data_IF_196938425793
#
_entry.id   IF_196938425793
#
_cell.length_a   1.000
_cell.length_b   1.000
_cell.length_c   1.000
_cell.angle_alpha   90.00
_cell.angle_beta   90.00
_cell.angle_gamma   90.00
#
_symmetry.space_group_name_H-M   'P 1'
#
loop_
_entity.id
_entity.type
_entity.pdbx_description
1 polymer ?
#
# COMPACT_ATOMS: atom_id res chain seq x y z
N UNK A 1 15.94 -15.49 -1.27
CA UNK A 1 14.75 -14.42 -1.50
C UNK A 1 13.79 -13.25 -1.72
N UNK A 2 12.97 -12.82 -2.92
CA UNK A 2 13.16 -11.12 -2.59
C UNK A 2 11.94 -10.97 -2.23
N UNK A 3 11.93 -10.34 -1.11
CA UNK A 3 10.56 -9.82 -0.23
C UNK A 3 10.47 -8.29 -0.62
N UNK A 4 9.40 -7.74 -1.00
CA UNK A 4 8.78 -6.38 -1.21
C UNK A 4 8.24 -5.90 -0.04
N UNK A 5 8.52 -4.62 0.25
CA UNK A 5 7.43 -4.12 1.38
C UNK A 5 6.67 -3.11 1.01
N UNK A 6 5.18 -3.46 0.97
CA UNK A 6 4.24 -2.28 0.39
C UNK A 6 3.84 -1.27 1.61
N UNK A 7 3.67 -0.22 1.38
CA UNK A 7 3.42 0.54 2.29
C UNK A 7 2.47 1.48 2.29
N UNK A 8 1.11 1.98 2.89
CA UNK A 8 0.60 3.04 2.43
C UNK A 8 1.03 4.38 2.66
N UNK A 9 1.60 4.42 3.40
CA UNK A 9 2.28 6.04 4.15
C UNK A 9 3.53 5.61 4.94
N UNK A 10 3.77 7.07 5.71
CA UNK A 10 4.81 7.18 7.17
C UNK A 10 3.70 6.79 8.38
N UNK A 11 3.08 6.52 8.35
CA UNK A 11 2.47 6.36 9.44
C UNK A 11 1.34 5.23 9.52
N UNK A 12 1.69 4.18 8.43
CA UNK A 12 2.15 3.01 8.42
C UNK A 12 0.25 2.51 8.65
N UNK A 13 -0.60 3.12 7.79
CA UNK A 13 -2.28 2.55 7.79
C UNK A 13 -2.35 1.27 7.49
N UNK A 14 -1.40 1.02 6.05
CA UNK A 14 -1.64 -0.52 5.93
C UNK A 14 -0.07 -0.76 5.04
N UNK A 15 0.33 -2.03 5.92
CA UNK A 15 1.82 -2.30 5.02
C UNK A 15 1.90 -3.78 4.93
N UNK A 16 2.45 -4.42 3.76
CA UNK A 16 2.45 -5.71 3.69
C UNK A 16 3.82 -6.51 3.57
N UNK A 17 4.20 -7.68 3.64
CA UNK A 17 5.57 -8.15 3.18
C UNK A 17 5.32 -9.05 1.92
N UNK A 18 5.73 -9.01 1.14
CA UNK A 18 5.60 -10.01 0.25
C UNK A 18 6.33 -10.42 -1.17
N UNK A 19 6.43 -11.65 -1.01
CA UNK A 19 7.63 -12.51 -1.60
C UNK A 19 7.09 -12.67 -3.14
N UNK A 20 8.22 -12.08 -4.20
CA UNK A 20 7.52 -12.20 -5.27
C UNK A 20 7.32 -13.29 -5.93
N UNK A 21 7.31 -14.39 -5.85
CA UNK A 21 7.05 -15.29 -6.39
C UNK A 21 5.67 -15.80 -6.13
N UNK A 22 4.75 -15.05 -5.22
CA UNK A 22 3.59 -15.18 -5.07
C UNK A 22 2.57 -13.59 -5.75
N UNK A 23 3.65 -12.87 -6.05
CA UNK A 23 3.02 -11.93 -7.00
C UNK A 23 2.36 -11.73 -7.88
N UNK A 24 0.92 -11.55 -8.04
CA UNK A 24 -0.06 -11.65 -9.09
C UNK A 24 -1.07 -10.08 -8.97
N UNK A 25 -1.81 -9.77 -10.45
CA UNK A 25 -2.99 -9.27 -10.40
C UNK A 25 -3.53 -9.74 -9.46
N UNK A 26 -4.14 -10.68 -8.95
CA UNK A 26 -5.51 -11.23 -8.25
C UNK A 26 -4.59 -11.33 -6.53
N UNK A 27 -2.98 -11.38 -6.63
CA UNK A 27 -2.64 -10.77 -4.87
C UNK A 27 -3.16 -9.54 -4.81
N UNK A 28 -2.84 -8.44 -5.52
CA UNK A 28 -3.14 -7.47 -5.55
C UNK A 28 -4.60 -7.10 -5.12
N UNK A 29 -5.76 -7.20 -6.22
CA UNK A 29 -6.75 -7.73 -5.67
C UNK A 29 -7.07 -8.17 -4.61
N UNK A 30 -6.68 -8.96 -4.05
CA UNK A 30 -6.75 -9.67 -2.71
C UNK A 30 -6.38 -8.79 -1.49
N UNK A 31 -5.69 -7.97 -1.51
CA UNK A 31 -4.71 -6.83 -0.74
C UNK A 31 -6.00 -5.57 -0.54
N UNK A 32 -6.24 -5.81 -1.85
CA UNK A 32 -7.19 -4.21 -2.27
C UNK A 32 -8.80 -4.76 -1.14
N UNK A 33 -9.07 -5.28 -1.89
CA UNK A 33 -10.38 -6.13 -1.08
C UNK A 33 -10.32 -7.21 0.04
N UNK A 34 -9.62 -7.51 0.47
CA UNK A 34 -9.47 -8.47 2.01
C UNK A 34 -9.01 -7.38 2.85
N UNK A 35 -7.63 -7.42 2.51
CA UNK A 35 -6.38 -7.42 3.58
C UNK A 35 -6.43 -5.78 4.12
N UNK A 36 -7.12 -4.71 3.62
CA UNK A 36 -6.56 -3.28 3.36
C UNK A 36 -8.25 -3.07 3.87
N UNK A 37 -9.36 -3.85 3.44
CA UNK A 37 -10.70 -3.61 4.18
C UNK A 37 -10.75 -3.68 5.46
N UNK A 38 -10.18 -5.17 5.99
CA UNK A 38 -10.37 -5.54 6.83
C UNK A 38 -9.28 -4.22 8.00
N UNK A 39 -8.41 -4.13 7.40
CA UNK A 39 -7.54 -3.40 8.33
C UNK A 39 -8.11 -1.85 8.69
N UNK A 40 -8.72 -1.13 7.55
CA UNK A 40 -9.70 -0.14 7.76
C UNK A 40 -10.71 0.00 8.23
N UNK A 41 -11.14 -1.46 8.72
CA UNK A 41 -12.30 -1.16 9.47
C UNK A 41 -11.89 -0.90 10.65
N UNK A 42 -10.52 -2.02 11.00
CA UNK A 42 -9.99 -2.25 12.35
C UNK A 42 -9.67 -0.50 12.85
N UNK A 43 -9.59 0.03 11.66
CA UNK A 43 -9.15 1.65 12.37
C UNK A 43 -9.86 2.72 12.66
N UNK A 44 -11.12 2.26 11.86
CA UNK A 44 -12.64 3.03 12.02
C UNK A 44 -12.87 2.39 13.25
N UNK A 45 -13.22 1.24 13.72
CA UNK A 45 -13.94 0.80 15.14
C UNK A 45 -12.99 1.79 15.96
N UNK A 46 -11.57 1.84 16.20
CA UNK A 46 -10.70 2.09 17.64
C UNK A 46 -10.95 4.33 17.10
N UNK A 47 -10.68 4.30 16.14
CA UNK A 47 -11.29 5.82 15.94
C UNK A 47 -12.73 5.84 16.72
N UNK A 48 -13.48 5.18 16.42
CA UNK A 48 -15.45 5.39 16.51
C UNK A 48 -14.95 5.40 18.81
N UNK A 49 -14.69 4.46 18.87
CA UNK A 49 -14.32 4.05 20.37
C UNK A 49 -13.76 5.06 20.94
N UNK A 50 -12.75 5.84 20.50
CA UNK A 50 -12.28 7.36 20.90
C UNK A 50 -12.98 8.06 20.73
N UNK A 51 -14.12 8.55 20.14
CA UNK A 51 -14.76 9.68 20.11
C UNK A 51 -15.84 9.16 20.45
N UNK A 52 -16.21 8.02 20.94
CA UNK A 52 -17.08 7.83 22.36
C UNK A 52 -17.29 7.95 23.61
N UNK A 53 -15.63 8.47 23.96
CA UNK A 53 -15.40 8.62 25.30
C UNK A 53 -15.89 10.17 25.55
N UNK A 54 -16.37 10.60 26.79
CA UNK A 54 -16.15 11.67 27.33
C UNK A 54 -15.58 13.08 27.31
N UNK A 55 -14.14 12.31 27.47
CA UNK A 55 -12.83 13.07 27.30
C UNK A 55 -11.71 12.08 27.36
N UNK A 56 -10.68 12.57 26.57
CA UNK A 56 -9.50 12.18 25.82
C UNK A 56 -8.55 12.43 26.77
N UNK A 57 -7.54 11.36 27.21
CA UNK A 57 -6.03 11.75 27.98
C UNK A 57 -5.56 11.83 26.81
N UNK A 58 -3.95 12.78 27.01
CA UNK A 58 -3.03 13.30 25.92
C UNK A 58 -2.60 12.13 25.24
N UNK A 59 -2.64 10.89 25.53
CA UNK A 59 -2.18 10.13 24.49
C UNK A 59 -3.20 9.96 23.58
N UNK A 60 -4.55 9.61 24.12
CA UNK A 60 -5.73 9.19 23.15
C UNK A 60 -6.01 10.37 22.43
N UNK A 61 -5.45 11.55 22.20
CA UNK A 61 -5.92 12.50 21.31
C UNK A 61 -4.58 12.08 20.65
N UNK A 62 -3.21 12.05 21.13
CA UNK A 62 -2.14 12.05 19.84
C UNK A 62 -2.95 10.71 19.30
N UNK A 63 -3.40 8.92 19.57
CA UNK A 63 -3.78 8.00 18.96
C UNK A 63 -4.70 8.63 17.87
N UNK A 64 -5.64 10.03 18.25
CA UNK A 64 -7.08 9.92 17.03
C UNK A 64 -6.38 10.32 15.95
N UNK A 65 -4.94 11.63 16.34
CA UNK A 65 -4.51 11.86 15.48
C UNK A 65 -3.67 11.19 14.51
N UNK A 66 -3.26 10.49 15.29
CA UNK A 66 -2.35 8.93 14.29
C UNK A 66 -3.47 8.47 13.53
N UNK A 67 -4.29 8.13 13.69
CA UNK A 67 -5.69 7.48 13.06
C UNK A 67 -6.57 8.27 11.54
N UNK A 68 -6.52 9.44 12.10
CA UNK A 68 -7.14 10.15 10.97
C UNK A 68 -6.11 9.63 9.74
N UNK A 69 -4.47 10.63 10.17
CA UNK A 69 -3.84 10.07 9.03
C UNK A 69 -3.77 9.17 8.46
N UNK A 70 -3.20 7.47 9.32
CA UNK A 70 -3.74 6.58 8.68
C UNK A 70 -4.41 5.85 8.01
N UNK A 71 -6.37 6.46 8.23
CA UNK A 71 -6.96 6.25 7.46
C UNK A 71 -7.29 7.11 6.03
N UNK A 72 -6.59 8.38 5.97
CA UNK A 72 -6.42 8.97 4.61
C UNK A 72 -5.30 8.11 3.94
N UNK A 73 -3.99 7.65 4.47
CA UNK A 73 -2.91 6.74 3.83
C UNK A 73 -3.33 5.83 3.18
N UNK A 74 -4.54 5.25 4.02
CA UNK A 74 -5.41 4.05 3.24
C UNK A 74 -6.02 4.16 2.44
N UNK A 75 -7.12 5.19 2.45
CA UNK A 75 -7.84 5.75 1.11
C UNK A 75 -6.64 5.94 -0.16
N UNK A 76 -5.99 7.14 0.36
CA UNK A 76 -4.73 7.07 -0.85
C UNK A 76 -4.01 5.79 -1.64
N UNK A 77 -3.98 5.03 -0.74
CA UNK A 77 -2.93 3.70 -0.94
C UNK A 77 -4.08 2.86 -2.16
N UNK A 78 -5.57 2.94 -1.40
CA UNK A 78 -6.46 1.99 -2.17
C UNK A 78 -6.90 2.68 -3.81
N UNK A 79 -6.80 3.95 -3.59
CA UNK A 79 -7.02 4.59 -4.70
C UNK A 79 -5.84 4.40 -6.20
N UNK A 80 -4.93 4.11 -5.62
CA UNK A 80 -3.02 3.79 -6.50
C UNK A 80 -3.17 2.30 -6.80
N UNK A 81 -3.92 1.60 -5.96
CA UNK A 81 -4.28 0.16 -6.47
C UNK A 81 -5.06 0.19 -7.29
N UNK A 82 -6.18 0.68 -7.47
CA UNK A 82 -7.01 0.79 -8.24
C UNK A 82 -6.93 1.33 -9.74
N UNK A 83 -6.17 2.23 -9.41
CA UNK A 83 -5.49 3.08 -10.87
C UNK A 83 -4.42 2.00 -11.49
N UNK A 84 -3.60 1.46 -10.36
CA UNK A 84 -2.45 0.23 -11.01
C UNK A 84 -3.54 -0.86 -11.73
N UNK A 85 -4.95 -1.21 -10.85
CA UNK A 85 -5.63 -2.18 -11.84
C UNK A 85 -6.64 -1.93 -13.17
N UNK A 86 -6.54 -0.61 -13.02
CA UNK A 86 -7.30 0.40 -14.33
C UNK A 86 -6.37 0.37 -15.31
N UNK A 87 -5.46 0.68 -15.06
CA UNK A 87 -4.14 0.41 -16.21
C UNK A 87 -3.71 -0.85 -16.56
N UNK A 88 -4.28 -2.29 -16.51
CA UNK A 88 -3.76 -3.15 -17.06
C UNK A 88 -2.79 -3.91 -16.13
N UNK A 89 -2.35 -2.97 -15.09
CA UNK A 89 -1.12 -3.88 -14.26
C UNK A 89 -1.17 -5.44 -14.07
N UNK A 90 -0.53 -6.11 -14.94
CA UNK A 90 -0.73 -7.78 -14.49
C UNK A 90 1.00 -8.37 -14.36
N UNK A 91 1.63 -8.45 -13.33
CA UNK A 91 3.22 -8.48 -12.96
C UNK A 91 3.40 -10.01 -13.51
N UNK A 92 4.17 -10.46 -14.03
CA UNK A 92 4.62 -12.02 -14.69
C UNK A 92 5.76 -12.30 -14.00
N UNK A 93 6.39 -13.30 -12.93
CA UNK A 93 7.62 -13.38 -12.57
C UNK A 93 8.66 -13.30 -13.65
N UNK A 94 8.72 -13.88 -14.63
CA UNK A 94 9.38 -14.14 -15.54
C UNK A 94 10.13 -12.86 -16.75
N UNK A 95 9.44 -11.98 -16.67
CA UNK A 95 9.47 -10.78 -17.33
C UNK A 95 10.57 -9.41 -16.33
N UNK A 96 11.20 -10.27 -15.29
CA UNK A 96 11.67 -9.18 -14.42
C UNK A 96 11.10 -8.58 -13.22
N UNK A 97 11.54 -8.56 -12.77
CA UNK A 97 11.59 -8.02 -11.08
C UNK A 97 11.85 -7.01 -10.93
N UNK A 98 12.57 -5.93 -12.52
CA UNK A 98 12.82 -4.39 -12.63
C UNK A 98 11.09 -4.05 -13.41
N UNK A 99 11.01 -4.84 -14.09
CA UNK A 99 9.31 -4.57 -14.90
C UNK A 99 7.93 -4.38 -13.90
N UNK A 100 8.15 -5.21 -13.08
CA UNK A 100 6.86 -5.89 -12.09
C UNK A 100 6.94 -4.59 -10.94
N UNK A 101 8.16 -4.25 -10.72
CA UNK A 101 8.00 -3.30 -9.20
C UNK A 101 8.19 -1.92 -10.16
N UNK A 102 8.45 -1.10 -11.35
CA UNK A 102 8.36 -0.36 -11.61
C UNK A 102 6.95 0.40 -11.29
N UNK A 103 5.86 -0.05 -11.82
CA UNK A 103 4.58 0.93 -11.65
C UNK A 103 4.66 1.13 -9.67
N UNK A 104 4.74 0.28 -9.11
CA UNK A 104 4.61 0.25 -7.71
C UNK A 104 5.27 1.69 -7.02
N UNK A 105 7.02 1.55 -7.74
CA UNK A 105 7.36 2.44 -7.30
C UNK A 105 7.18 3.50 -7.65
N UNK A 106 6.78 4.10 -9.03
CA UNK A 106 6.05 5.28 -9.65
C UNK A 106 5.01 5.46 -8.88
N UNK A 107 4.27 4.84 -7.94
CA UNK A 107 3.25 5.08 -7.24
C UNK A 107 3.25 5.11 -6.13
N UNK A 108 4.96 5.01 -5.33
CA UNK A 108 5.46 5.57 -4.30
C UNK A 108 4.75 4.58 -3.36
N UNK A 109 4.03 3.35 -3.81
CA UNK A 109 3.94 1.88 -2.44
C UNK A 109 4.51 1.07 -2.44
N UNK A 110 6.04 1.79 -2.43
CA UNK A 110 7.39 1.09 -1.91
C UNK A 110 7.71 1.36 -0.50
N UNK A 111 8.09 0.78 0.13
CA UNK A 111 9.20 1.69 1.67
C UNK A 111 10.32 2.32 1.04
N UNK A 112 10.85 1.72 0.39
CA UNK A 112 12.19 1.83 -0.51
C UNK A 112 12.31 2.11 -1.71
N UNK A 113 12.83 3.10 -2.41
CA UNK A 113 13.46 2.68 -3.54
C UNK A 113 14.41 1.65 -4.57
N UNK A 114 13.79 0.70 -4.95
CA UNK A 114 14.49 -0.46 -5.47
C UNK A 114 15.55 0.12 -6.80
N UNK A 115 14.87 0.79 -7.39
CA UNK A 115 15.12 1.06 -9.12
C UNK A 115 15.54 2.74 -8.78
N UNK A 116 17.07 3.01 -9.18
CA UNK A 116 17.22 4.09 -9.48
C UNK A 116 16.71 5.21 -10.79
N UNK A 117 16.76 6.32 -10.81
CA UNK A 117 15.84 7.08 -11.94
C UNK A 117 16.29 6.44 -13.47
N UNK A 118 17.26 5.65 -13.30
CA UNK A 118 17.50 5.71 -15.23
C UNK A 118 16.78 3.89 -15.17
N UNK A 119 17.11 3.56 -14.28
CA UNK A 119 16.25 1.72 -13.98
C UNK A 119 14.73 2.23 -13.88
N UNK A 120 14.23 2.88 -13.10
CA UNK A 120 12.56 3.61 -13.22
C UNK A 120 12.01 3.50 -14.62
N UNK A 121 12.77 4.60 -15.39
CA UNK A 121 12.77 5.20 -16.60
C UNK A 121 12.44 4.25 -17.79
N UNK A 122 13.47 3.27 -17.28
CA UNK A 122 13.76 1.97 -18.42
C UNK A 122 12.43 1.31 -18.04
N UNK A 123 11.90 0.38 -16.56
CA UNK A 123 11.36 -0.46 -16.80
C UNK A 123 9.78 0.13 -17.20
N UNK A 124 9.50 1.35 -16.84
CA UNK A 124 7.87 2.08 -16.73
C UNK A 124 8.22 1.85 -18.12
N UNK A 125 8.89 1.94 -19.96
CA UNK A 125 9.01 1.66 -21.10
C UNK A 125 9.29 0.85 -21.27
N UNK A 126 9.42 -0.05 -20.45
CA UNK A 126 9.44 -1.78 -21.06
C UNK A 126 8.09 -2.46 -21.75
N UNK A 127 8.40 -3.05 -23.28
CA UNK A 127 7.27 -3.65 -23.75
C UNK A 127 6.41 -4.76 -22.26
N UNK A 128 5.37 -4.66 -22.30
CA UNK A 128 3.83 -5.66 -21.64
C UNK A 128 4.00 -6.96 -22.18
#
# INVERSE_FOLDING_TARGET
>A
PFIWHLTSGPEQGFDAYIIIYKWSRDKLMSIRSRYIEQRERSIENRQSDLCAKESLSASEQNDLDTIYKQLKEIESFKQRIDELLAGGYNPILDDGVGKNIAPLQKKKMIAYEVLNSGQLKKYLNADW
#
